data_IF_521289734041
#
_entry.id   IF_521289734041
#
_cell.length_a   1.000
_cell.length_b   1.000
_cell.length_c   1.000
_cell.angle_alpha   90.00
_cell.angle_beta   90.00
_cell.angle_gamma   90.00
#
_symmetry.space_group_name_H-M   'P 1'
#
loop_
_entity.id
_entity.type
_entity.pdbx_description
1 polymer ?
#
# COMPACT_ATOMS: atom_id res chain seq x y z
N UNK A 1 0.59 -15.66 1.82
CA UNK A 1 -0.35 -14.84 0.99
C UNK A 1 -1.24 -13.57 1.65
N UNK A 2 -1.03 -12.04 0.78
CA UNK A 2 -1.48 -11.19 1.68
C UNK A 2 -3.39 -11.18 1.51
N UNK A 3 -3.92 -10.66 2.40
CA UNK A 3 -5.34 -10.68 2.32
C UNK A 3 -5.96 -9.18 2.13
N UNK A 4 -7.15 -9.20 2.35
CA UNK A 4 -7.87 -7.57 2.56
C UNK A 4 -8.89 -8.09 3.78
N UNK A 5 -8.77 -7.74 4.81
CA UNK A 5 -9.65 -7.50 5.91
C UNK A 5 -10.74 -6.78 5.60
N UNK A 6 -12.43 -6.99 5.61
CA UNK A 6 -12.81 -6.77 5.06
C UNK A 6 -13.66 -5.77 6.00
N UNK A 7 -13.35 -6.12 7.07
CA UNK A 7 -13.70 -5.59 8.16
C UNK A 7 -13.26 -4.14 8.76
N UNK A 8 -11.87 -4.48 8.68
CA UNK A 8 -11.24 -3.11 8.58
C UNK A 8 -10.95 -2.48 7.84
N UNK A 9 -11.85 -2.80 6.18
CA UNK A 9 -11.65 -1.33 5.34
C UNK A 9 -13.07 -0.91 5.55
N UNK A 10 -14.48 -1.70 6.11
CA UNK A 10 -15.47 -0.96 6.46
C UNK A 10 -15.56 -0.27 7.85
N UNK A 11 -14.55 -0.30 8.19
CA UNK A 11 -14.40 0.50 9.60
C UNK A 11 -13.27 2.07 9.28
N UNK A 12 -12.36 1.75 8.22
CA UNK A 12 -11.67 2.80 7.89
C UNK A 12 -12.28 3.65 6.93
N UNK A 13 -12.57 3.34 5.99
CA UNK A 13 -13.84 3.85 5.02
C UNK A 13 -15.30 4.35 5.08
N UNK A 14 -15.73 3.26 6.09
CA UNK A 14 -17.14 3.68 6.39
C UNK A 14 -18.52 3.07 5.32
N UNK A 15 -17.63 2.24 4.12
CA UNK A 15 -18.96 1.44 3.34
C UNK A 15 -18.26 0.27 3.21
N UNK A 16 -19.08 -0.56 2.42
CA UNK A 16 -19.13 -2.02 2.47
C UNK A 16 -18.05 -2.31 1.45
N UNK A 17 -16.69 -3.33 1.86
CA UNK A 17 -15.72 -3.54 0.00
C UNK A 17 -16.48 -3.94 -1.35
N UNK A 18 -17.57 -4.34 -0.97
CA UNK A 18 -18.29 -4.79 -2.81
C UNK A 18 -19.17 -3.83 -3.06
N UNK A 19 -19.54 -2.90 -2.15
CA UNK A 19 -20.18 -1.61 -2.52
C UNK A 19 -19.84 -0.85 -3.64
N UNK A 20 -20.55 -0.33 -5.04
CA UNK A 20 -20.10 0.81 -4.97
C UNK A 20 -19.28 2.22 -5.09
N UNK A 21 -19.50 2.48 -3.63
CA UNK A 21 -18.59 3.25 -3.08
C UNK A 21 -17.01 2.37 -2.84
N UNK A 22 -17.43 1.57 -2.20
CA UNK A 22 -16.29 0.53 -1.34
C UNK A 22 -15.37 0.16 -2.82
N UNK A 23 -15.92 -0.37 -4.18
CA UNK A 23 -15.56 -0.03 -5.48
C UNK A 23 -14.80 1.07 -5.79
N UNK A 24 -15.15 2.22 -5.67
CA UNK A 24 -14.58 3.08 -6.01
C UNK A 24 -13.55 3.72 -5.46
N UNK A 25 -13.25 3.69 -3.89
CA UNK A 25 -12.64 3.91 -3.13
C UNK A 25 -11.39 3.06 -3.17
N UNK A 26 -11.39 1.79 -3.94
CA UNK A 26 -10.46 0.35 -3.99
C UNK A 26 -9.59 1.23 -5.44
N UNK A 27 -10.42 2.07 -6.47
CA UNK A 27 -9.97 2.05 -7.76
C UNK A 27 -9.08 3.68 -7.22
N UNK A 28 -9.51 4.16 -6.15
CA UNK A 28 -8.90 5.19 -5.66
C UNK A 28 -7.10 4.89 -5.37
N UNK A 29 -7.57 4.11 -4.78
CA UNK A 29 -6.29 3.61 -3.88
C UNK A 29 -4.78 2.64 -5.10
N UNK A 30 -5.77 2.07 -5.86
CA UNK A 30 -4.84 1.07 -6.97
C UNK A 30 -4.42 2.21 -7.84
N UNK A 31 -5.37 3.69 -8.05
CA UNK A 31 -4.45 4.76 -8.97
C UNK A 31 -3.29 5.25 -8.45
N UNK A 32 -3.40 5.43 -7.05
CA UNK A 32 -2.28 5.57 -5.32
C UNK A 32 -1.29 5.54 -5.76
N UNK A 33 -1.20 3.82 -5.80
CA UNK A 33 -0.18 3.08 -5.80
C UNK A 33 0.36 2.94 -7.05
N UNK A 34 -0.10 3.13 -8.45
CA UNK A 34 0.37 3.06 -9.43
C UNK A 34 1.30 4.64 -9.47
N UNK A 35 1.12 5.46 -8.98
CA UNK A 35 1.74 6.93 -8.99
C UNK A 35 2.68 6.40 -7.70
N UNK A 36 2.77 5.50 -7.02
CA UNK A 36 3.64 5.52 -6.25
C UNK A 36 5.08 4.62 -6.89
N UNK A 37 4.42 3.42 -7.68
CA UNK A 37 4.83 3.04 -8.58
C UNK A 37 6.46 3.87 -9.29
N UNK A 38 5.24 4.67 -9.85
CA UNK A 38 6.33 5.30 -10.51
C UNK A 38 7.03 6.01 -9.95
N UNK A 39 6.71 6.94 -9.24
CA UNK A 39 8.08 7.70 -8.24
C UNK A 39 8.71 6.54 -7.22
N UNK A 40 8.74 5.73 -7.30
CA UNK A 40 10.09 4.57 -6.60
C UNK A 40 10.83 4.39 -7.93
N UNK A 41 10.21 4.21 -9.32
CA UNK A 41 11.66 4.06 -10.40
C UNK A 41 12.03 4.83 -10.96
N UNK A 42 11.45 6.48 -10.55
CA UNK A 42 11.72 7.71 -10.75
C UNK A 42 12.80 7.96 -9.95
N UNK A 43 12.98 7.52 -8.61
CA UNK A 43 13.77 8.29 -7.40
C UNK A 43 13.57 9.39 -7.19
N UNK A 44 11.93 9.97 -7.14
CA UNK A 44 11.72 11.02 -6.68
C UNK A 44 11.22 11.18 -5.21
N UNK A 45 11.14 10.47 -4.52
CA UNK A 45 11.36 10.29 -3.09
C UNK A 45 12.21 9.32 -2.25
N UNK A 46 12.41 9.44 -1.07
CA UNK A 46 12.43 8.65 -0.11
C UNK A 46 12.28 6.88 0.43
N UNK A 47 12.43 6.31 0.41
CA UNK A 47 11.92 4.83 0.90
C UNK A 47 11.18 4.59 1.92
N UNK A 48 11.81 5.88 3.06
CA UNK A 48 10.83 6.18 4.02
C UNK A 48 9.49 6.54 3.88
N UNK A 49 9.79 7.74 2.89
CA UNK A 49 8.37 8.78 2.25
C UNK A 49 7.81 7.81 1.81
N UNK A 50 8.18 6.73 0.54
CA UNK A 50 7.21 6.01 0.11
C UNK A 50 6.65 5.12 0.82
N UNK A 51 7.51 3.65 1.47
CA UNK A 51 6.91 3.30 2.46
C UNK A 51 5.94 4.32 3.55
N UNK A 52 5.83 4.99 3.75
CA UNK A 52 4.78 5.87 4.58
C UNK A 52 3.35 6.09 3.99
N UNK A 53 3.31 6.05 2.40
CA UNK A 53 2.35 6.51 1.65
C UNK A 53 1.67 4.89 1.28
N UNK A 54 2.79 4.50 1.13
CA UNK A 54 2.21 2.81 0.78
C UNK A 54 1.03 2.29 2.20
N UNK A 55 1.84 2.57 3.52
CA UNK A 55 0.84 1.70 4.55
C UNK A 55 -0.37 3.03 5.10
N UNK A 56 -0.20 3.93 4.52
CA UNK A 56 -1.48 4.66 4.85
C UNK A 56 -2.56 4.32 3.89
N UNK A 57 -2.61 3.86 2.54
CA UNK A 57 -2.93 2.84 1.69
C UNK A 57 -3.71 1.41 2.04
N UNK A 58 -2.63 0.85 2.49
CA UNK A 58 -2.76 -0.32 3.22
C UNK A 58 -3.75 -0.19 4.06
N UNK A 59 -3.03 0.52 5.21
CA UNK A 59 -4.18 0.56 6.32
C UNK A 59 -5.55 0.86 6.17
N UNK A 60 -5.75 1.96 5.35
CA UNK A 60 -7.41 2.02 5.01
C UNK A 60 -8.18 1.06 4.08
N UNK A 61 -7.68 0.24 3.45
CA UNK A 61 -7.66 -0.81 2.48
C UNK A 61 -8.00 -1.88 3.40
N UNK A 62 -7.59 -2.01 4.35
CA UNK A 62 -7.36 -3.41 5.49
C UNK A 62 -6.13 -4.46 5.04
N UNK A 63 -5.59 -4.41 4.20
CA UNK A 63 -3.88 -5.22 4.31
C UNK A 63 -3.27 -4.71 5.24
N UNK A 64 -3.30 -5.52 6.60
CA UNK A 64 -2.69 -5.66 7.73
C UNK A 64 -1.35 -5.67 7.50
N UNK A 65 -1.13 -7.01 6.60
CA UNK A 65 0.09 -7.38 6.33
C UNK A 65 1.40 -6.75 5.95
N UNK A 66 0.46 -6.14 4.56
CA UNK A 66 1.29 -4.57 3.98
C UNK A 66 1.76 -3.70 4.38
N UNK A 67 0.85 -3.40 5.41
CA UNK A 67 1.19 -2.43 6.36
C UNK A 67 2.10 -2.69 7.41
N UNK A 68 2.22 -3.68 7.77
CA UNK A 68 3.17 -4.05 8.60
C UNK A 68 4.93 -4.27 8.38
N UNK A 69 4.93 -4.70 6.70
CA UNK A 69 5.76 -4.29 6.19
C UNK A 69 6.59 -3.19 5.75
N UNK A 70 5.79 -2.28 5.63
CA UNK A 70 6.09 -0.84 5.32
C UNK A 70 6.67 -0.49 6.48
N UNK A 71 5.62 -0.18 7.60
CA UNK A 71 6.28 0.32 8.86
C UNK A 71 8.02 -0.14 9.41
N UNK A 72 7.85 -1.46 9.01
CA UNK A 72 9.28 -1.89 8.76
C UNK A 72 10.05 -1.43 8.19
N UNK A 73 9.93 -0.99 6.96
CA UNK A 73 10.62 -0.36 6.08
C UNK A 73 11.14 1.18 6.54
N UNK A 74 10.01 1.82 7.40
CA UNK A 74 10.02 3.18 7.82
C UNK A 74 10.59 3.49 8.57
N UNK A 75 10.71 2.52 9.65
CA UNK A 75 11.84 1.95 10.74
C UNK A 75 13.37 1.85 10.56
N UNK A 76 13.31 0.73 9.70
CA UNK A 76 14.60 0.51 9.38
C UNK A 76 15.59 1.27 8.18
N UNK A 77 14.72 2.24 7.53
CA UNK A 77 15.23 2.87 6.74
C UNK A 77 16.55 3.25 6.48
N UNK A 78 17.48 3.19 7.70
CA UNK A 78 18.41 4.27 8.01
C UNK A 78 19.57 2.82 8.04
N UNK A 79 19.22 1.32 7.98
CA UNK A 79 19.95 0.35 7.48
C UNK A 79 19.66 -0.60 6.86
N UNK A 80 18.25 -0.34 6.26
CA UNK A 80 18.06 -1.59 4.77
C UNK A 80 18.78 -0.54 3.66
N UNK A 81 19.23 -1.67 2.77
CA UNK A 81 19.70 -1.32 1.67
C UNK A 81 18.88 -0.74 0.75
N UNK A 82 18.80 0.47 0.41
CA UNK A 82 18.50 1.40 -0.78
C UNK A 82 17.58 0.52 -1.93
N UNK A 83 18.43 -0.17 -2.89
CA UNK A 83 17.51 -0.73 -4.03
C UNK A 83 16.64 -1.88 -3.15
N UNK A 84 17.07 -2.49 -1.79
CA UNK A 84 16.49 -3.58 -1.47
C UNK A 84 14.93 -3.06 -0.88
N UNK A 85 15.17 -1.76 -0.36
CA UNK A 85 13.66 -1.20 0.16
C UNK A 85 12.88 -1.09 -1.13
N UNK A 86 13.55 0.02 -2.59
CA UNK A 86 12.65 0.32 -3.51
C UNK A 86 12.02 -1.13 -3.65
N UNK A 87 12.77 -2.12 -3.95
CA UNK A 87 12.21 -3.63 -4.38
C UNK A 87 10.98 -4.36 -3.72
N UNK A 88 11.41 -4.01 -2.25
CA UNK A 88 10.25 -4.56 -1.44
C UNK A 88 9.01 -3.66 -1.73
N UNK A 89 9.07 -2.45 -1.80
CA UNK A 89 8.20 -1.21 -1.86
C UNK A 89 7.21 -1.82 -3.16
N UNK A 90 8.21 -1.70 -4.12
CA UNK A 90 7.01 -2.28 -5.65
C UNK A 90 6.53 -3.20 -5.43
N UNK A 91 7.14 -4.74 -4.86
CA UNK A 91 6.58 -5.57 -4.76
C UNK A 91 4.55 -6.00 -4.08
N UNK A 92 5.27 -5.18 -2.69
CA UNK A 92 3.77 -4.94 -1.82
C UNK A 92 2.95 -3.68 -2.70
N UNK A 93 3.29 -2.47 -3.24
CA UNK A 93 2.67 -2.18 -4.21
C UNK A 93 1.63 -2.98 -5.26
N UNK A 94 2.75 -3.69 -6.41
CA UNK A 94 1.67 -4.48 -7.14
C UNK A 94 0.74 -5.47 -6.29
N UNK A 95 1.00 -6.59 -5.37
CA UNK A 95 0.16 -7.42 -4.49
C UNK A 95 -1.07 -6.42 -4.26
N UNK A 96 -0.89 -5.35 -3.56
CA UNK A 96 -2.34 -4.24 -3.22
C UNK A 96 -2.68 -3.82 -4.28
N UNK A 97 -2.27 -3.60 -5.88
CA UNK A 97 -3.21 -3.32 -6.71
C UNK A 97 -4.04 -4.02 -6.73
N UNK A 98 -2.99 -5.75 -6.98
CA UNK A 98 -4.08 -6.83 -7.13
C UNK A 98 -5.21 -7.06 -6.24
N UNK A 99 -5.05 -7.03 -4.84
CA UNK A 99 -6.03 -6.79 -3.82
C UNK A 99 -6.88 -6.09 -4.01
N UNK A 100 -6.68 -5.12 -4.75
CA UNK A 100 -7.90 -4.28 -4.50
C UNK A 100 -8.91 -4.27 -5.61
N UNK A 101 -8.00 -5.05 -7.11
CA UNK A 101 -8.70 -4.94 -8.15
C UNK A 101 -9.57 -6.07 -8.10
N UNK A 102 -9.21 -7.06 -7.47
CA UNK A 102 -10.28 -8.20 -7.06
C UNK A 102 -11.83 -7.84 -6.28
#
# INVERSE_FOLDING_TARGET
MYSIDTNVFLMATGCNFQSDIGVRFRQVAVRSLYKICDDILQGRESNRALAHKVKGIALSCGAIEIARVCLKLEHYDGVINESAGKKILLDVSNAMIHLCDA
#
